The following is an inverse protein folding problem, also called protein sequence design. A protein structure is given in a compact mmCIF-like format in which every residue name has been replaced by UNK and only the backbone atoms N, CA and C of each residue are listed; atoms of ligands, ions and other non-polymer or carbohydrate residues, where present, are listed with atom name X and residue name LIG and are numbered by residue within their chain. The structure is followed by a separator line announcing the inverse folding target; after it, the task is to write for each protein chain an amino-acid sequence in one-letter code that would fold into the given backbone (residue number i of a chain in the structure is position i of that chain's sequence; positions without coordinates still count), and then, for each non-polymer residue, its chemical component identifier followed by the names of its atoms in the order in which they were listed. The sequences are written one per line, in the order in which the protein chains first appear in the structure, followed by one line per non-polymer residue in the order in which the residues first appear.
data_IF_177396885693
#
_entry.id   IF_177396885693
#
_cell.length_a   1.000
_cell.length_b   1.000
_cell.length_c   1.000
_cell.angle_alpha   90.00
_cell.angle_beta   90.00
_cell.angle_gamma   90.00
#
_symmetry.space_group_name_H-M   'P 1'
#
loop_
_entity.id
_entity.type
_entity.pdbx_description
1 polymer ?
#
# COMPACT_ATOMS: atom_id res chain seq x y z
N UNK A 1 -12.29 -2.77 3.08
CA UNK A 1 -12.80 -2.68 1.40
C UNK A 1 -12.06 -1.49 0.81
N UNK A 2 -11.55 -1.79 -0.59
CA UNK A 2 -11.15 -0.27 -1.47
C UNK A 2 -12.06 -0.12 -2.52
N UNK A 3 -11.88 0.70 -3.07
CA UNK A 3 -12.27 0.77 -4.24
C UNK A 3 -11.56 0.46 -5.77
N UNK A 4 -12.62 0.13 -6.46
CA UNK A 4 -11.57 -0.54 -8.00
C UNK A 4 -12.72 0.26 -8.89
N UNK A 5 -12.37 0.02 -10.15
CA UNK A 5 -12.69 0.43 -10.87
C UNK A 5 -12.52 -0.58 -12.10
N UNK A 6 -13.87 -1.22 -12.74
CA UNK A 6 -14.14 -2.25 -13.76
C UNK A 6 -15.03 -1.86 -14.63
N UNK A 7 -14.50 -1.61 -15.51
CA UNK A 7 -15.50 -0.48 -16.92
C UNK A 7 -15.44 0.42 -16.80
N UNK A 8 -16.66 0.98 -16.77
CA UNK A 8 -17.53 2.34 -16.39
C UNK A 8 -17.77 2.37 -14.90
N UNK A 9 -17.80 1.41 -14.09
CA UNK A 9 -18.40 1.58 -12.78
C UNK A 9 -17.28 1.42 -11.44
N UNK A 10 -17.48 1.71 -10.57
CA UNK A 10 -16.35 1.61 -9.52
C UNK A 10 -17.37 0.82 -8.44
N UNK A 11 -16.31 -0.36 -8.01
CA UNK A 11 -17.03 -1.32 -6.66
C UNK A 11 -16.05 -0.92 -5.70
N UNK A 12 -16.60 -2.03 -4.58
CA UNK A 12 -16.54 -1.94 -3.04
C UNK A 12 -15.92 -3.04 -3.10
N UNK A 13 -14.86 -3.80 -2.64
CA UNK A 13 -14.42 -4.85 -2.45
C UNK A 13 -13.12 -5.14 -1.59
N UNK A 14 -13.52 -5.98 -0.89
CA UNK A 14 -12.07 -6.73 0.30
C UNK A 14 -10.92 -6.24 -0.66
N UNK A 15 -9.91 -6.17 0.33
CA UNK A 15 -8.43 -6.18 -0.02
C UNK A 15 -7.71 -7.50 0.10
N UNK A 16 -7.30 -8.40 -0.31
CA UNK A 16 -6.46 -9.13 -0.43
C UNK A 16 -5.41 -9.04 0.22
N UNK A 17 -4.64 -9.48 1.71
CA UNK A 17 -3.35 -9.01 1.88
C UNK A 17 -2.37 -10.53 1.83
N UNK A 18 -1.34 -10.76 1.81
CA UNK A 18 -0.18 -11.69 1.57
C UNK A 18 0.53 -11.41 2.45
N UNK A 19 1.71 -12.60 2.89
CA UNK A 19 2.76 -12.51 3.47
C UNK A 19 3.20 -13.92 3.46
N UNK A 20 4.82 -13.52 4.15
CA UNK A 20 5.68 -14.74 3.78
C UNK A 20 6.50 -14.94 2.29
N UNK A 21 6.38 -13.56 1.46
CA UNK A 21 6.79 -13.55 0.33
C UNK A 21 8.52 -12.48 0.20
N UNK A 22 8.81 -13.18 -0.74
CA UNK A 22 10.18 -12.10 -0.94
C UNK A 22 9.41 -10.53 -1.45
N UNK A 23 10.19 -9.92 -1.05
CA UNK A 23 9.61 -8.01 -1.79
C UNK A 23 9.25 -8.01 -2.65
N UNK A 24 8.51 -6.53 -2.88
CA UNK A 24 7.43 -6.31 -3.97
C UNK A 24 8.14 -6.20 -5.65
N UNK A 25 9.01 -7.25 -6.00
CA UNK A 25 9.13 -7.56 -7.13
C UNK A 25 8.27 -7.73 -8.31
N UNK A 26 8.93 -8.03 -9.31
CA UNK A 26 7.97 -8.22 -10.78
C UNK A 26 7.39 -9.71 -10.51
N UNK A 27 8.13 -10.38 -10.01
CA UNK A 27 7.15 -11.80 -9.85
C UNK A 27 6.05 -11.71 -8.95
N UNK A 28 6.40 -10.85 -7.68
CA UNK A 28 4.55 -10.78 -7.01
C UNK A 28 3.96 -9.83 -7.34
N UNK A 29 4.26 -9.26 -8.23
CA UNK A 29 2.85 -8.30 -9.12
C UNK A 29 2.38 -8.94 -9.84
N UNK A 30 3.17 -10.00 -10.79
CA UNK A 30 2.51 -10.45 -11.92
C UNK A 30 1.58 -11.99 -11.09
N UNK A 31 2.27 -12.37 -9.95
CA UNK A 31 0.88 -12.89 -9.06
C UNK A 31 -0.17 -12.40 -8.65
N UNK A 32 0.15 -11.10 -8.22
CA UNK A 32 -1.13 -10.60 -7.44
C UNK A 32 -1.97 -10.08 -8.64
N UNK A 33 -1.50 -10.15 -9.85
CA UNK A 33 -2.61 -10.15 -11.19
C UNK A 33 -3.19 -11.27 -11.89
N UNK A 34 -2.83 -12.19 -11.20
CA UNK A 34 -3.59 -13.73 -11.55
C UNK A 34 -3.98 -13.75 -9.95
N UNK A 35 -4.58 -13.43 -9.00
CA UNK A 35 -4.94 -13.70 -7.94
C UNK A 35 -6.48 -12.87 -7.96
N UNK A 36 -6.18 -11.73 -8.34
CA UNK A 36 -7.17 -10.69 -8.94
C UNK A 36 -7.80 -11.57 -9.98
N UNK A 37 -7.45 -11.72 -11.34
CA UNK A 37 -8.09 -12.49 -12.44
C UNK A 37 -8.80 -13.54 -11.81
N UNK A 38 -8.41 -14.65 -10.72
CA UNK A 38 -9.12 -15.62 -10.14
C UNK A 38 -9.92 -15.25 -9.18
N UNK A 39 -10.29 -14.45 -8.71
CA UNK A 39 -10.61 -13.98 -7.18
C UNK A 39 -11.98 -12.79 -7.85
N UNK A 40 -13.06 -13.18 -8.38
CA UNK A 40 -13.80 -11.44 -8.74
C UNK A 40 -14.23 -11.32 -7.61
N UNK A 41 -14.07 -11.69 -6.00
CA UNK A 41 -14.67 -10.76 -4.84
C UNK A 41 -13.35 -10.19 -4.36
N UNK A 42 -12.36 -9.80 -4.75
CA UNK A 42 -11.48 -8.54 -5.01
C UNK A 42 -11.11 -7.80 -5.65
N UNK A 43 -10.65 -6.50 -5.48
CA UNK A 43 -10.49 -5.13 -6.53
C UNK A 43 -8.57 -4.85 -6.01
N UNK A 44 -8.14 -5.81 -5.01
CA UNK A 44 -6.51 -5.27 -4.41
C UNK A 44 -5.89 -6.17 -3.77
N UNK A 45 -4.69 -6.45 -4.19
CA UNK A 45 -3.50 -7.01 -3.45
C UNK A 45 -2.84 -6.42 -2.74
N UNK A 46 -2.41 -6.69 -1.22
CA UNK A 46 -1.44 -6.47 -0.63
C UNK A 46 -0.46 -7.10 0.21
N UNK A 47 0.69 -6.74 -0.46
CA UNK A 47 1.85 -7.40 0.50
C UNK A 47 1.98 -6.87 2.03
N UNK A 48 2.50 -7.85 2.90
CA UNK A 48 2.75 -7.17 4.14
C UNK A 48 4.18 -7.69 4.37
N UNK A 49 4.90 -6.09 3.90
CA UNK A 49 6.35 -6.10 4.15
C UNK A 49 7.22 -5.78 5.61
N UNK A 50 6.22 -5.25 6.85
CA UNK A 50 6.66 -5.29 7.52
C UNK A 50 6.01 -4.99 8.68
N UNK A 51 5.81 -5.57 9.78
CA UNK A 51 4.78 -5.98 11.22
C UNK A 51 5.43 -5.68 12.64
N UNK A 52 5.19 -5.51 13.18
CA UNK A 52 5.24 -6.09 14.82
C UNK A 52 4.22 -7.24 15.61
N UNK A 53 3.10 -7.72 14.35
CA UNK A 53 2.38 -9.02 14.74
C UNK A 53 2.52 -9.39 13.30
N UNK A 54 2.02 -11.36 13.26
CA UNK A 54 1.61 -11.98 11.99
C UNK A 54 0.36 -11.25 11.72
N UNK A 55 0.01 -11.21 10.12
CA UNK A 55 -0.72 -11.32 9.63
C UNK A 55 -2.32 -11.33 10.46
N UNK A 56 -2.26 -12.66 10.17
CA UNK A 56 -3.77 -13.05 10.91
C UNK A 56 -3.71 -12.82 12.15
N UNK A 57 -3.54 -11.78 13.18
CA UNK A 57 -3.36 -10.96 14.49
C UNK A 57 -3.45 -9.40 14.01
N UNK A 58 -3.55 -9.25 13.05
CA UNK A 58 -4.08 -7.94 12.74
C UNK A 58 -5.72 -7.50 12.83
N UNK A 59 -5.96 -6.41 13.41
CA UNK A 59 -7.17 -5.66 13.52
C UNK A 59 -7.64 -4.79 13.19
N UNK A 60 -8.78 -4.43 12.68
CA UNK A 60 -9.39 -3.31 12.27
C UNK A 60 -9.57 -2.28 13.61
N UNK A 61 -9.13 -1.36 13.91
CA UNK A 61 -9.41 -0.22 14.96
C UNK A 61 -10.83 0.76 14.26
N UNK A 62 -11.57 0.45 15.30
CA UNK A 62 -12.23 2.33 14.85
C UNK A 62 -11.26 3.50 14.77
N UNK A 63 -12.06 4.42 13.70
CA UNK A 63 -11.47 5.55 13.58
C UNK A 63 -12.49 6.36 13.04
N UNK A 64 -11.74 7.81 12.99
CA UNK A 64 -11.88 8.91 12.48
C UNK A 64 -11.34 9.87 12.00
N UNK A 65 -11.73 10.62 11.07
CA UNK A 65 -11.09 11.90 10.18
C UNK A 65 -10.01 12.68 11.99
N UNK A 66 -9.84 12.42 12.64
CA UNK A 66 -9.07 12.96 13.80
C UNK A 66 -7.47 13.59 13.36
N UNK A 67 -7.07 14.82 13.83
CA UNK A 67 -5.56 15.68 13.43
C UNK A 67 -4.95 14.51 13.87
N UNK A 68 -4.56 13.72 14.80
CA UNK A 68 -3.43 12.78 15.52
C UNK A 68 -3.25 12.07 14.11
N UNK A 69 -4.45 11.34 13.92
CA UNK A 69 -4.35 10.46 12.35
C UNK A 69 -3.87 11.44 11.01
N UNK A 70 -4.31 12.45 11.08
CA UNK A 70 -3.43 13.21 9.88
C UNK A 70 -2.36 13.50 10.11
N UNK A 71 -1.46 13.83 11.53
CA UNK A 71 -0.01 14.29 11.53
C UNK A 71 0.49 13.25 11.06
N UNK A 72 0.31 11.75 11.99
CA UNK A 72 0.95 10.32 11.18
C UNK A 72 1.05 10.51 9.72
N UNK A 73 -0.28 10.51 9.17
CA UNK A 73 0.10 10.38 7.70
C UNK A 73 0.97 11.46 7.45
N UNK A 74 0.72 12.42 7.62
CA UNK A 74 2.28 13.30 7.14
C UNK A 74 3.33 13.30 7.42
N UNK A 75 3.54 12.62 8.38
CA UNK A 75 4.79 12.04 8.78
C UNK A 75 4.78 10.79 8.10
N UNK A 76 4.25 9.93 7.59
CA UNK A 76 4.40 9.18 7.18
C UNK A 76 4.95 9.30 5.60
N UNK A 77 3.98 10.54 4.58
CA UNK A 77 4.37 10.82 3.64
C UNK A 77 5.59 11.64 3.81
N UNK A 78 6.14 12.58 4.82
CA UNK A 78 7.13 13.04 4.64
C UNK A 78 8.75 11.86 4.36
N UNK A 79 8.29 11.15 5.44
CA UNK A 79 9.11 9.87 5.12
C UNK A 79 9.63 9.59 3.71
N UNK A 80 8.47 8.72 3.27
CA UNK A 80 8.34 8.07 1.84
C UNK A 80 9.10 9.08 0.82
N UNK A 81 8.53 10.46 0.71
CA UNK A 81 8.64 11.76 -0.34
C UNK A 81 10.29 11.72 -0.39
N UNK A 82 10.97 12.14 1.25
CA UNK A 82 12.50 12.19 1.34
C UNK A 82 12.71 11.02 0.66
N UNK A 83 12.89 9.93 1.30
CA UNK A 83 13.84 8.80 0.98
C UNK A 83 13.83 8.17 -0.76
N UNK A 84 12.33 8.32 -1.85
CA UNK A 84 11.71 8.36 -3.15
C UNK A 84 12.74 9.32 -3.71
N UNK A 85 13.11 10.49 -3.40
CA UNK A 85 13.92 11.41 -3.80
C UNK A 85 15.64 11.40 -3.49
N UNK A 86 15.85 11.36 -2.74
CA UNK A 86 17.74 10.37 -1.88
C UNK A 86 17.63 9.41 -2.96
N UNK A 87 16.63 8.22 -3.33
CA UNK A 87 17.23 7.20 -4.16
C UNK A 87 17.40 7.25 -5.51
N UNK A 88 16.08 8.54 -5.87
CA UNK A 88 16.21 8.55 -7.33
C UNK A 88 15.19 7.73 -7.96
N UNK A 89 14.37 7.21 -6.59
CA UNK A 89 13.02 6.58 -7.14
C UNK A 89 11.70 7.58 -7.75
N UNK A 90 11.86 8.49 -7.26
CA UNK A 90 10.73 9.31 -7.69
C UNK A 90 11.05 9.51 -9.67
N UNK A 91 12.19 9.36 -9.98
CA UNK A 91 12.30 9.33 -11.17
C UNK A 91 11.57 8.25 -11.86
N UNK A 92 11.01 7.36 -11.29
CA UNK A 92 10.85 6.07 -11.82
C UNK A 92 9.15 5.86 -11.75
N UNK A 93 8.95 6.80 -11.08
CA UNK A 93 6.97 7.02 -10.52
C UNK A 93 6.35 8.06 -11.01
N UNK A 94 5.25 8.40 -11.33
CA UNK A 94 4.50 9.16 -11.60
C UNK A 94 3.66 9.94 -10.17
N UNK A 95 3.16 8.85 -9.62
CA UNK A 95 2.49 9.22 -8.28
C UNK A 95 3.54 7.95 -7.28
N UNK A 96 2.94 8.59 -5.93
CA UNK A 96 3.38 8.04 -4.43
C UNK A 96 2.38 7.97 -3.50
N UNK A 97 1.12 8.00 -3.80
CA UNK A 97 0.42 7.70 -2.88
C UNK A 97 0.83 6.85 -1.34
N UNK A 98 0.50 7.34 -0.06
CA UNK A 98 0.92 7.00 1.00
C UNK A 98 -0.69 7.02 1.56
N UNK A 99 -0.95 5.61 2.16
CA UNK A 99 -2.43 5.39 3.07
C UNK A 99 -2.08 5.14 4.52
N UNK A 100 -2.49 5.42 5.05
CA UNK A 100 -3.30 5.08 6.66
C UNK A 100 -4.48 4.68 7.03
N UNK A 101 -4.04 3.28 6.80
CA UNK A 101 -5.14 2.12 7.00
C UNK A 101 -5.50 2.15 8.68
N UNK A 102 -7.16 2.33 9.11
CA UNK A 102 -7.64 1.69 10.31
C UNK A 102 -7.52 0.20 10.35
N UNK A 103 -5.97 -0.59 10.31
CA UNK A 103 -5.78 -1.95 10.65
C UNK A 103 -4.41 -2.40 11.51
N UNK A 104 -3.98 -3.12 12.34
CA UNK A 104 -2.88 -3.34 12.81
C UNK A 104 -2.76 -4.04 13.78
N UNK A 105 -1.90 -4.16 14.63
CA UNK A 105 -1.40 -4.97 15.89
C UNK A 105 -1.88 -3.63 17.50
N UNK A 106 -2.09 -4.23 18.27
CA UNK A 106 -2.15 -3.58 19.32
C UNK A 106 -3.08 -2.23 19.52
N UNK A 107 -4.06 -1.99 18.55
CA UNK A 107 -4.31 -0.56 18.63
C UNK A 107 -3.88 0.67 17.64
N UNK A 108 -2.77 0.06 16.83
CA UNK A 108 -1.87 1.07 16.18
C UNK A 108 -2.65 0.73 14.68
N UNK A 109 -2.20 1.28 13.99
CA UNK A 109 -2.49 1.26 12.27
C UNK A 109 -1.58 0.85 11.21
N UNK A 110 -1.69 1.07 10.06
CA UNK A 110 -1.09 0.58 9.06
C UNK A 110 -0.68 1.28 7.96
N UNK A 111 0.10 1.51 7.44
CA UNK A 111 0.52 2.35 6.45
C UNK A 111 1.03 1.93 4.87
N UNK A 112 0.63 2.16 4.01
CA UNK A 112 0.59 1.20 2.86
C UNK A 112 1.30 2.40 2.09
N UNK A 113 2.06 1.52 1.08
CA UNK A 113 3.19 2.04 0.18
C UNK A 113 2.43 2.25 -1.30
N UNK A 114 2.19 3.38 -1.83
CA UNK A 114 1.59 3.00 -3.36
C UNK A 114 1.99 3.57 -4.78
N UNK A 115 3.61 3.15 -5.04
CA UNK A 115 3.90 3.30 -5.83
C UNK A 115 3.68 3.11 -7.34
N UNK A 116 3.15 4.22 -8.12
CA UNK A 116 2.72 4.04 -9.19
C UNK A 116 2.95 4.73 -10.70
N UNK A 117 3.25 3.98 -11.87
CA UNK A 117 3.93 5.20 -13.11
C UNK A 117 2.24 4.88 -13.38
N UNK A 118 2.35 5.49 -14.41
CA UNK A 118 0.69 6.21 -15.41
C UNK A 118 1.41 7.14 -16.85
N UNK A 119 0.53 7.00 -17.84
CA UNK A 119 0.62 8.19 -18.52
C UNK A 119 -0.26 9.23 -18.73
N UNK A 120 -1.37 8.69 -18.33
CA UNK A 120 -3.07 9.61 -18.68
C UNK A 120 -3.69 9.13 -17.39
N UNK A 121 -3.25 8.39 -16.47
CA UNK A 121 -4.09 8.24 -15.17
C UNK A 121 -5.22 7.48 -15.16
N UNK A 122 -5.59 6.97 -16.97
CA UNK A 122 -6.51 6.41 -16.63
C UNK A 122 -6.49 4.57 -16.76
N UNK A 123 -4.84 4.14 -16.73
CA UNK A 123 -3.91 3.15 -16.33
C UNK A 123 -2.94 3.40 -15.35
N UNK A 124 -3.01 2.70 -14.54
CA UNK A 124 -1.67 2.43 -13.74
C UNK A 124 -1.06 1.42 -13.51
N UNK A 125 0.30 1.26 -13.56
CA UNK A 125 1.13 0.27 -12.75
C UNK A 125 1.97 0.24 -11.40
N UNK A 126 1.78 -0.70 -10.52
CA UNK A 126 2.45 -0.79 -9.37
C UNK A 126 4.05 -0.71 -9.46
N UNK A 127 4.74 0.05 -9.30
CA UNK A 127 6.36 0.12 -9.71
C UNK A 127 7.03 -0.88 -8.51
N UNK A 128 7.66 -1.78 -8.70
CA UNK A 128 8.54 -2.62 -8.51
C UNK A 128 9.60 -1.71 -7.05
N UNK A 129 9.49 -1.90 -5.98
CA UNK A 129 10.53 -1.31 -5.30
C UNK A 129 12.05 -2.21 -4.95
N UNK A 130 13.35 -1.89 -4.96
CA UNK A 130 14.15 -2.68 -4.58
C UNK A 130 14.52 -2.80 -3.07
N UNK A 131 14.97 -3.62 -2.87
CA UNK A 131 14.59 -4.27 -1.14
C UNK A 131 15.33 -3.64 -0.02
N UNK A 132 16.84 -2.60 -0.53
CA UNK A 132 17.22 -1.74 0.18
C UNK A 132 16.31 -0.41 0.37
N UNK A 133 15.84 -0.12 -0.56
CA UNK A 133 15.12 1.09 -0.21
C UNK A 133 13.82 0.83 0.75
N UNK A 134 13.07 -0.37 0.49
CA UNK A 134 11.75 -0.44 0.77
C UNK A 134 12.36 -0.73 2.42
N UNK A 135 13.19 -1.82 2.89
CA UNK A 135 13.93 -1.92 4.00
C UNK A 135 14.14 -0.73 4.62
N UNK A 136 14.59 0.30 4.35
CA UNK A 136 15.07 1.93 4.77
C UNK A 136 13.44 2.13 4.99
N UNK A 137 12.69 2.25 4.03
CA UNK A 137 11.64 2.63 4.32
C UNK A 137 10.45 2.47 5.57
N UNK A 138 10.55 0.95 5.62
CA UNK A 138 9.86 0.09 6.84
C UNK A 138 10.42 0.54 8.16
N UNK A 139 12.01 0.66 8.06
CA UNK A 139 12.42 1.45 9.59
C UNK A 139 12.10 2.23 9.80
N UNK A 140 11.99 3.51 9.11
CA UNK A 140 11.58 4.58 9.34
C UNK A 140 10.24 4.82 9.42
N UNK A 141 9.16 4.23 8.63
CA UNK A 141 7.86 4.14 9.40
C UNK A 141 7.43 3.52 10.49
N UNK A 142 7.51 2.31 10.64
CA UNK A 142 7.71 1.46 11.73
C UNK A 142 8.07 2.22 13.09
N UNK A 143 9.08 3.18 13.43
CA UNK A 143 9.33 4.57 13.96
C UNK A 143 8.15 5.62 14.18
N UNK A 144 7.28 5.48 12.74
CA UNK A 144 6.15 6.50 13.89
C UNK A 144 5.17 6.24 14.70
N UNK A 145 5.24 6.78 15.98
CA UNK A 145 3.95 6.60 17.16
C UNK A 145 2.97 6.09 16.22
N UNK A 146 2.36 5.45 16.76
CA UNK A 146 1.07 4.42 16.75
C UNK A 146 1.31 3.81 15.19
N UNK A 147 1.93 3.61 13.86
CA UNK A 147 2.24 2.64 13.21
C UNK A 147 2.65 1.29 14.06
N UNK A 148 2.00 0.07 13.50
CA UNK A 148 1.98 -0.92 13.57
C UNK A 148 2.62 -2.06 12.54
N UNK A 149 1.92 -1.69 11.07
CA UNK A 149 2.68 -3.11 10.37
C UNK A 149 2.83 -1.60 8.95
N UNK A 150 3.40 -2.63 7.78
CA UNK A 150 3.74 -1.80 6.53
C UNK A 150 2.93 -2.45 5.85
N UNK A 151 2.31 -1.69 4.71
CA UNK A 151 1.97 -2.60 3.64
C UNK A 151 2.52 -2.20 1.99
N UNK A 152 2.74 -3.10 1.02
CA UNK A 152 3.00 -2.61 -0.16
C UNK A 152 1.50 -3.07 -1.29
N UNK A 153 1.32 -2.19 -1.99
CA UNK A 153 -0.01 -2.42 -2.68
C UNK A 153 0.50 -2.64 -4.24
N UNK A 154 0.39 -3.90 -4.15
CA UNK A 154 0.58 -4.42 -5.90
C UNK A 154 -0.20 -4.17 -6.53
N UNK A 155 -1.23 -3.81 -7.05
CA UNK A 155 -2.55 -3.94 -8.10
C UNK A 155 -2.42 -2.79 -9.17
N UNK A 156 -2.56 -3.05 -10.46
CA UNK A 156 -2.10 -2.19 -11.55
C UNK A 156 -3.96 -1.15 -11.53
N UNK A 157 -3.86 -0.46 -11.99
CA UNK A 157 -5.38 0.31 -12.39
C UNK A 157 -5.19 -0.34 -13.82
N UNK A 158 -6.31 -0.81 -14.81
CA UNK A 158 -7.78 -1.26 -13.53
C UNK A 158 -6.92 -2.84 -12.91
N UNK A 159 -8.15 -3.35 -11.64
CA UNK A 159 -9.15 -3.10 -11.06
C UNK A 159 -9.08 -1.85 -9.93
N UNK A 160 -7.59 -1.67 -9.33
CA UNK A 160 -7.62 -0.56 -8.73
C UNK A 160 -7.98 0.80 -9.05
N UNK A 161 -8.08 1.61 -8.25
CA UNK A 161 -7.92 3.06 -7.98
C UNK A 161 -6.41 3.85 -7.62
N UNK A 162 -6.13 4.85 -8.24
CA UNK A 162 -4.67 5.23 -8.13
C UNK A 162 -4.81 5.30 -6.04
N UNK A 163 -5.51 6.11 -5.76
CA UNK A 163 -6.16 6.51 -4.23
C UNK A 163 -6.96 5.42 -4.20
N UNK A 164 -7.32 5.46 -3.12
CA UNK A 164 -7.43 3.77 -1.97
C UNK A 164 -9.32 4.47 -1.99
N UNK A 165 -9.85 5.14 -2.65
CA UNK A 165 -11.09 5.61 -2.56
C UNK A 165 -12.12 5.97 -4.06
#
# INVERSE_FOLDING_TARGET
HSVGVQGDERSYRPVLAIEGLPGPGEELHAAATELINQLPGINRVVALVDSKAPLASLRTVPCDLSRERLERLRKADAVVRRLSRESGFDDRIWQFPVILLPVGAAGGESVVLRPVDSIDGMTARSVPMGPELLTRMCRELMAIDGVSAVFYDLTHKPPATIEWE
#
